data_IF_254773061718
#
_entry.id   IF_254773061718
#
_cell.length_a   1.000
_cell.length_b   1.000
_cell.length_c   1.000
_cell.angle_alpha   90.00
_cell.angle_beta   90.00
_cell.angle_gamma   90.00
#
_symmetry.space_group_name_H-M   'P 1'
#
loop_
_entity.id
_entity.type
_entity.pdbx_description
1 polymer ?
#
# COMPACT_ATOMS: atom_id res chain seq x y z
N UNK A 1 0.67 -2.98 -27.86
CA UNK A 1 1.14 -2.01 -27.32
C UNK A 1 0.30 -2.95 -26.18
N UNK A 2 0.53 -1.99 -24.92
CA UNK A 2 0.07 -2.96 -23.65
C UNK A 2 -1.30 -1.90 -23.18
N UNK A 3 -1.94 -2.57 -23.10
CA UNK A 3 -3.36 -2.35 -22.78
C UNK A 3 -3.29 -2.52 -21.19
N UNK A 4 -2.44 -1.42 -20.29
CA UNK A 4 -2.04 -0.84 -19.27
C UNK A 4 -3.61 -0.52 -18.85
N UNK A 5 -4.06 -0.77 -17.64
CA UNK A 5 -5.36 -0.73 -17.22
C UNK A 5 -5.01 1.18 -15.88
N UNK A 6 -3.99 1.23 -15.69
CA UNK A 6 -3.23 2.34 -14.70
C UNK A 6 -1.65 1.74 -14.57
N UNK A 7 -1.21 3.11 -14.19
CA UNK A 7 0.20 2.92 -13.69
C UNK A 7 0.48 3.32 -12.61
N UNK A 8 0.78 2.20 -11.59
CA UNK A 8 1.41 2.50 -10.01
C UNK A 8 2.69 2.94 -10.32
N UNK A 9 2.88 4.39 -9.73
CA UNK A 9 4.12 4.59 -9.43
C UNK A 9 4.94 4.66 -8.04
N UNK A 10 5.44 4.50 -7.51
CA UNK A 10 6.67 4.79 -6.58
C UNK A 10 7.67 6.02 -6.82
N UNK A 11 7.76 7.02 -6.07
CA UNK A 11 8.07 8.28 -6.05
C UNK A 11 9.52 8.31 -5.13
N UNK A 12 10.81 7.66 -5.77
CA UNK A 12 11.96 7.79 -4.85
C UNK A 12 12.71 9.36 -4.46
N UNK A 13 12.11 10.09 -3.87
CA UNK A 13 12.33 11.39 -3.21
C UNK A 13 12.19 12.04 -1.73
N UNK A 14 13.48 12.52 -1.36
CA UNK A 14 13.57 12.99 -0.13
C UNK A 14 14.08 14.14 0.44
N UNK A 15 13.81 14.37 1.80
CA UNK A 15 12.84 14.92 2.51
C UNK A 15 12.44 16.51 1.75
N UNK A 16 11.53 16.25 1.05
CA UNK A 16 10.56 17.41 0.59
C UNK A 16 9.67 17.87 1.38
N UNK A 17 9.31 19.60 1.73
CA UNK A 17 7.89 19.90 2.26
C UNK A 17 6.75 18.85 1.56
N UNK A 18 5.81 19.23 1.79
CA UNK A 18 4.60 19.30 1.14
C UNK A 18 4.02 19.65 0.09
N UNK A 19 4.60 21.09 -0.18
CA UNK A 19 4.43 21.71 -0.79
C UNK A 19 5.00 21.04 -2.49
N UNK A 20 6.61 21.02 -2.51
CA UNK A 20 7.53 20.27 -3.22
C UNK A 20 6.89 18.74 -3.95
N UNK A 21 6.41 18.07 -2.83
CA UNK A 21 5.48 16.98 -3.36
C UNK A 21 4.50 17.08 -3.94
N UNK A 22 3.86 18.23 -3.64
CA UNK A 22 2.27 18.23 -4.02
C UNK A 22 2.86 19.04 -5.51
N UNK A 23 3.38 19.50 -5.84
CA UNK A 23 4.40 20.11 -7.58
C UNK A 23 4.45 18.71 -8.08
N UNK A 24 5.21 18.12 -7.48
CA UNK A 24 6.17 16.87 -8.18
C UNK A 24 4.78 15.99 -8.32
N UNK A 25 3.71 15.33 -7.70
CA UNK A 25 3.00 14.30 -7.97
C UNK A 25 1.60 15.23 -8.98
N UNK A 26 1.28 15.96 -8.32
CA UNK A 26 0.95 16.70 -9.43
C UNK A 26 0.99 16.88 -11.03
N UNK A 27 2.56 16.97 -11.42
CA UNK A 27 2.65 17.60 -12.33
C UNK A 27 2.89 15.76 -13.25
N UNK A 28 3.27 14.84 -12.58
CA UNK A 28 2.99 13.26 -12.78
C UNK A 28 1.68 12.32 -12.77
N UNK A 29 0.48 12.95 -12.38
CA UNK A 29 -0.97 12.97 -12.53
C UNK A 29 -1.57 13.49 -13.83
N UNK A 30 -1.05 15.17 -13.62
CA UNK A 30 -1.33 15.59 -14.78
C UNK A 30 -0.52 15.07 -16.81
N UNK A 31 0.39 14.69 -16.16
CA UNK A 31 1.09 14.00 -17.50
C UNK A 31 0.43 13.13 -17.48
N UNK A 32 0.04 12.21 -16.80
CA UNK A 32 -0.63 10.90 -17.31
C UNK A 32 -2.53 10.85 -17.70
N UNK A 33 -2.60 12.17 -16.59
CA UNK A 33 -4.53 12.73 -17.58
C UNK A 33 -4.07 12.79 -18.92
N UNK A 34 -3.07 13.85 -19.73
CA UNK A 34 -2.57 14.41 -20.77
C UNK A 34 -2.26 12.91 -21.89
N UNK A 35 -1.63 11.72 -21.10
CA UNK A 35 -1.75 10.97 -21.59
C UNK A 35 -2.35 9.68 -22.08
N UNK A 36 -3.79 9.80 -21.11
CA UNK A 36 -4.79 9.30 -21.18
C UNK A 36 -4.21 7.95 -20.50
N UNK A 37 -3.25 7.75 -19.83
CA UNK A 37 -2.87 7.17 -18.38
C UNK A 37 -3.55 7.33 -17.09
N UNK A 38 -4.13 6.44 -16.52
CA UNK A 38 -4.05 6.51 -15.11
C UNK A 38 -3.38 6.65 -14.11
N UNK A 39 -3.10 7.18 -13.37
CA UNK A 39 -1.74 7.27 -12.55
C UNK A 39 -2.33 7.09 -11.24
N UNK A 40 -1.35 6.03 -10.62
CA UNK A 40 -1.97 5.76 -9.12
C UNK A 40 -0.76 5.77 -8.41
N UNK A 41 -0.80 6.23 -6.94
CA UNK A 41 0.42 5.98 -6.26
C UNK A 41 0.57 5.15 -5.11
N UNK A 42 1.74 4.69 -5.34
CA UNK A 42 1.87 3.46 -4.29
C UNK A 42 1.96 4.09 -2.85
N UNK A 43 1.67 3.29 -1.39
CA UNK A 43 2.52 3.76 -0.05
C UNK A 43 3.99 2.68 -0.42
N UNK A 44 4.42 3.11 -0.05
CA UNK A 44 5.58 2.62 0.15
C UNK A 44 6.99 3.10 0.57
N UNK A 45 7.86 1.88 1.62
CA UNK A 45 8.98 2.89 2.61
C UNK A 45 10.20 3.81 1.33
N UNK A 46 11.20 4.26 1.90
CA UNK A 46 11.63 4.67 1.03
C UNK A 46 11.47 5.24 -0.35
N UNK A 47 10.11 6.59 0.10
CA UNK A 47 9.66 6.78 -1.18
C UNK A 47 8.79 7.91 -0.89
N UNK A 48 8.26 9.08 -1.50
CA UNK A 48 7.40 10.43 -0.96
C UNK A 48 6.01 9.84 -0.37
N UNK A 49 5.94 8.51 0.42
CA UNK A 49 4.85 8.28 0.65
C UNK A 49 5.09 7.40 2.33
N UNK A 50 6.26 7.34 2.55
CA UNK A 50 6.92 6.45 3.24
C UNK A 50 6.55 6.69 4.44
N UNK A 51 6.14 8.01 5.15
CA UNK A 51 5.53 9.09 6.34
C UNK A 51 4.06 8.97 6.04
N UNK A 52 3.16 8.12 7.09
CA UNK A 52 2.21 8.27 6.36
C UNK A 52 1.21 9.69 7.27
N UNK A 53 1.67 10.51 7.58
CA UNK A 53 1.25 12.06 7.91
C UNK A 53 1.68 12.96 6.58
N UNK A 54 2.76 12.77 6.52
CA UNK A 54 3.02 13.54 5.09
C UNK A 54 1.91 12.89 3.72
N UNK A 55 1.85 11.53 3.72
CA UNK A 55 1.44 10.97 2.62
C UNK A 55 -0.69 11.41 3.03
N UNK A 56 -0.99 11.51 3.92
CA UNK A 56 -2.11 11.99 4.65
C UNK A 56 -2.47 13.56 4.06
N UNK A 57 -1.50 14.37 4.18
CA UNK A 57 -1.07 15.79 4.05
C UNK A 57 -1.45 15.84 2.21
N UNK A 58 -0.65 15.41 1.71
CA UNK A 58 -0.43 15.23 -0.20
C UNK A 58 -1.80 14.93 -0.87
N UNK A 59 -2.25 13.69 0.18
CA UNK A 59 -3.97 13.10 -0.26
C UNK A 59 -4.66 14.49 -0.27
N UNK A 60 -4.84 14.95 0.62
CA UNK A 60 -5.65 16.31 1.05
C UNK A 60 -5.28 17.62 -0.04
N UNK A 61 -4.31 17.63 -0.46
CA UNK A 61 -3.58 18.37 -1.08
C UNK A 61 -3.95 18.59 -2.89
N UNK A 62 -3.79 16.87 -2.63
CA UNK A 62 -4.12 16.43 -4.19
C UNK A 62 -5.72 15.51 -4.04
N UNK A 63 -6.83 15.89 -4.35
CA UNK A 63 -8.24 15.53 -3.93
C UNK A 63 -8.60 14.55 -4.52
N UNK A 64 -7.58 14.74 -5.83
CA UNK A 64 -7.98 13.80 -6.94
C UNK A 64 -6.98 12.83 -7.04
N UNK A 65 -5.79 12.58 -6.66
CA UNK A 65 -4.75 11.16 -6.26
C UNK A 65 -5.56 9.83 -5.61
N UNK A 66 -5.60 9.28 -6.38
CA UNK A 66 -5.64 7.58 -6.27
C UNK A 66 -4.14 6.92 -5.64
N UNK A 67 -4.84 5.89 -4.68
CA UNK A 67 -3.66 5.10 -4.07
C UNK A 67 -3.79 3.37 -4.60
N UNK A 68 -2.63 2.94 -4.92
CA UNK A 68 -2.00 2.04 -4.64
C UNK A 68 -1.92 1.44 -2.78
N UNK A 69 -2.74 0.76 -2.03
CA UNK A 69 -2.43 0.61 -0.73
C UNK A 69 -1.53 -0.62 -0.27
N UNK A 70 -0.11 -0.71 -0.34
CA UNK A 70 0.33 -1.40 0.32
C UNK A 70 0.43 -1.07 1.93
N UNK A 71 -0.05 -1.53 2.26
CA UNK A 71 -0.25 -1.41 3.85
C UNK A 71 0.61 -1.44 4.84
N UNK A 72 1.81 -2.58 4.57
CA UNK A 72 2.62 -3.15 5.31
C UNK A 72 3.86 -2.31 5.12
N UNK A 73 4.09 -1.31 4.39
CA UNK A 73 5.35 -0.28 4.36
C UNK A 73 4.91 0.80 5.52
N UNK A 74 3.35 1.17 5.84
CA UNK A 74 3.13 2.20 7.41
C UNK A 74 3.12 1.38 8.03
N UNK A 75 2.95 -0.10 8.85
CA UNK A 75 2.93 -0.76 9.68
C UNK A 75 4.04 -0.81 10.04
N UNK A 76 5.22 -0.91 9.59
CA UNK A 76 6.69 -1.40 9.53
C UNK A 76 7.30 0.27 9.87
N UNK A 77 6.97 1.70 9.38
CA UNK A 77 7.56 2.56 8.97
C UNK A 77 7.44 3.69 10.63
N UNK A 78 6.09 3.43 10.89
CA UNK A 78 5.73 3.85 12.17
C UNK A 78 5.34 2.95 13.67
N UNK A 79 5.91 1.52 13.28
CA UNK A 79 5.87 0.88 14.40
C UNK A 79 4.23 0.44 14.81
N UNK A 80 3.75 0.02 14.42
CA UNK A 80 2.42 -0.16 14.36
C UNK A 80 2.22 -1.01 16.03
N UNK A 81 1.44 0.03 16.87
CA UNK A 81 1.31 -1.23 18.33
C UNK A 81 0.05 -1.91 18.12
N UNK A 82 0.16 -3.48 19.00
CA UNK A 82 -1.13 -4.60 19.26
C UNK A 82 -1.22 -3.76 20.35
N UNK A 83 -2.67 -3.68 20.85
CA UNK A 83 -3.60 -3.30 19.85
C UNK A 83 -3.24 -1.94 18.91
N UNK A 84 -3.88 -2.05 17.57
CA UNK A 84 -4.11 -0.48 17.05
C UNK A 84 -4.66 0.17 17.66
N UNK A 85 -3.74 1.58 17.71
CA UNK A 85 -4.61 2.60 18.06
C UNK A 85 -5.62 2.91 17.22
N UNK A 86 -6.89 3.45 17.92
CA UNK A 86 -8.06 3.82 16.64
C UNK A 86 -7.86 4.71 16.30
N UNK A 87 -6.78 6.28 16.93
CA UNK A 87 -6.12 6.86 15.47
C UNK A 87 -5.54 6.71 14.30
N UNK A 88 -4.33 5.44 14.56
CA UNK A 88 -3.59 4.83 13.43
C UNK A 88 -4.72 3.73 12.57
N UNK A 89 -5.88 3.08 13.51
CA UNK A 89 -7.13 2.72 12.20
C UNK A 89 -7.45 3.73 11.48
N UNK A 90 -7.82 5.23 12.21
CA UNK A 90 -8.49 6.19 11.42
C UNK A 90 -7.46 6.71 10.85
N UNK A 91 -6.71 6.79 10.11
CA UNK A 91 -5.70 6.96 9.47
C UNK A 91 -5.50 6.05 7.87
N UNK A 92 -5.28 4.17 8.18
CA UNK A 92 -5.47 3.48 7.55
C UNK A 92 -6.69 3.67 6.57
N UNK A 93 -7.75 3.64 7.17
CA UNK A 93 -9.12 4.03 6.43
C UNK A 93 -9.49 5.13 5.37
N UNK A 94 -8.17 6.41 6.18
CA UNK A 94 -8.52 7.75 5.27
C UNK A 94 -7.41 7.24 3.76
N UNK A 95 -6.52 6.40 3.76
CA UNK A 95 -5.63 5.88 3.17
C UNK A 95 -7.08 4.99 2.21
N UNK A 96 -7.59 4.06 2.37
CA UNK A 96 -8.33 3.17 1.64
C UNK A 96 -9.69 3.62 1.29
N UNK A 97 -10.20 4.45 1.77
CA UNK A 97 -10.93 5.41 0.93
C UNK A 97 -10.46 6.14 -0.37
N UNK A 98 -9.27 6.20 -0.58
CA UNK A 98 -8.69 6.93 -1.85
C UNK A 98 -7.96 5.76 -2.58
N UNK A 99 -8.19 4.22 -2.43
CA UNK A 99 -7.03 2.83 -2.85
C UNK A 99 -8.35 2.68 -3.89
N UNK A 100 -7.62 2.44 -4.68
CA UNK A 100 -8.12 1.42 -6.25
C UNK A 100 -7.16 0.80 -6.55
N UNK A 101 -6.47 0.14 -5.98
CA UNK A 101 -5.52 -1.04 -5.97
C UNK A 101 -5.16 -1.57 -4.49
N UNK A 102 -5.04 -2.47 -4.31
CA UNK A 102 -4.02 -3.09 -3.05
C UNK A 102 -3.00 -4.00 -3.64
N UNK A 103 -1.93 -4.00 -2.27
CA UNK A 103 -1.01 -4.75 -2.55
C UNK A 103 -1.08 -5.71 -1.20
N UNK A 104 -1.20 -7.00 -1.63
CA UNK A 104 -1.18 -8.32 -0.47
C UNK A 104 -0.29 -8.65 0.25
N UNK A 105 0.24 -7.76 0.70
CA UNK A 105 2.06 -8.36 1.73
C UNK A 105 1.40 -8.10 3.25
N UNK A 106 1.74 -8.78 3.89
CA UNK A 106 1.34 -8.59 5.34
C UNK A 106 2.25 -8.59 6.26
N UNK A 107 2.63 -7.61 7.09
CA UNK A 107 3.53 -7.10 7.72
C UNK A 107 3.17 -7.05 9.13
N UNK A 108 4.28 -7.15 10.45
CA UNK A 108 3.81 -6.96 11.55
C UNK A 108 5.03 -5.58 11.67
N UNK A 109 4.88 -5.00 13.22
CA UNK A 109 5.36 -4.03 13.69
C UNK A 109 6.96 -4.07 13.17
N UNK A 110 7.45 -5.03 13.12
CA UNK A 110 8.87 -5.42 12.68
C UNK A 110 9.23 -5.87 11.89
N UNK A 111 8.33 -6.44 11.63
CA UNK A 111 8.15 -7.07 9.74
C UNK A 111 7.58 -6.52 8.68
N UNK A 112 8.26 -6.07 7.76
CA UNK A 112 7.71 -5.97 6.40
C UNK A 112 6.72 -6.86 5.53
N UNK A 113 7.84 -8.01 5.34
CA UNK A 113 6.54 -9.32 5.54
C UNK A 113 7.26 -10.26 6.69
N UNK A 114 5.86 -11.01 6.57
CA UNK A 114 5.51 -12.30 7.51
C UNK A 114 5.55 -13.48 7.17
N UNK A 115 5.84 -14.47 7.89
CA UNK A 115 5.45 -15.91 7.64
C UNK A 115 4.07 -16.17 8.27
N UNK A 116 3.36 -16.24 6.93
CA UNK A 116 1.37 -16.22 7.30
C UNK A 116 1.03 -17.64 8.10
N UNK A 117 2.01 -18.55 8.29
CA UNK A 117 1.22 -19.49 8.62
C UNK A 117 1.63 -19.40 10.41
N UNK A 118 2.24 -18.66 10.73
CA UNK A 118 3.15 -18.79 11.95
C UNK A 118 2.08 -18.44 13.04
N UNK A 119 1.93 -18.99 14.15
CA UNK A 119 0.66 -19.07 14.81
C UNK A 119 0.96 -17.61 15.55
N UNK A 120 2.03 -16.71 15.99
CA UNK A 120 1.91 -15.58 16.85
C UNK A 120 1.93 -14.48 15.58
N UNK A 121 1.86 -14.70 14.39
CA UNK A 121 1.52 -14.00 13.45
C UNK A 121 -0.10 -13.84 13.35
N UNK A 122 -0.79 -14.63 13.16
CA UNK A 122 -2.32 -14.87 12.64
C UNK A 122 -3.23 -13.18 13.64
N UNK A 123 -2.72 -12.68 14.26
CA UNK A 123 -3.16 -11.39 14.34
C UNK A 123 -2.92 -10.23 13.50
N UNK A 124 -1.76 -10.30 13.04
CA UNK A 124 -1.67 -10.17 11.94
C UNK A 124 -2.46 -9.90 10.22
N UNK A 125 -2.16 -11.12 10.36
CA UNK A 125 -2.96 -12.04 9.29
C UNK A 125 -4.51 -11.16 8.95
N UNK A 126 -5.07 -11.42 10.09
CA UNK A 126 -6.89 -11.40 10.27
C UNK A 126 -6.80 -9.84 9.93
N UNK A 127 -5.69 -9.06 10.73
CA UNK A 127 -5.84 -7.29 10.62
C UNK A 127 -5.92 -6.92 9.46
N UNK A 128 -4.65 -7.50 8.71
CA UNK A 128 -4.73 -6.62 7.07
C UNK A 128 -5.80 -7.64 6.28
N UNK A 129 -6.28 -8.80 6.44
CA UNK A 129 -7.47 -8.90 5.48
C UNK A 129 -8.61 -8.28 5.82
N UNK A 130 -9.40 -7.66 7.26
CA UNK A 130 -10.51 -6.40 7.46
C UNK A 130 -10.05 -5.54 6.57
N UNK A 131 -8.81 -5.35 6.90
CA UNK A 131 -8.24 -3.76 6.20
C UNK A 131 -8.51 -4.26 4.93
N UNK A 132 -8.21 -4.90 3.93
CA UNK A 132 -8.72 -4.97 2.58
C UNK A 132 -10.17 -5.42 2.71
N UNK A 133 -10.78 -6.19 3.18
CA UNK A 133 -12.13 -6.60 3.46
C UNK A 133 -13.24 -4.93 3.30
N UNK A 134 -12.72 -4.21 4.21
CA UNK A 134 -13.14 -2.70 4.04
C UNK A 134 -12.26 -2.52 2.81
N UNK A 135 -11.30 -1.73 2.61
CA UNK A 135 -11.14 -1.52 1.65
C UNK A 135 -11.70 -1.28 -0.53
N UNK A 136 -12.13 -2.98 -0.14
CA UNK A 136 -12.61 -3.77 -1.15
C UNK A 136 -14.12 -3.07 -1.58
N UNK A 137 -14.72 -3.04 -0.03
CA UNK A 137 -16.38 -2.82 -0.13
C UNK A 137 -16.03 -1.62 -0.29
N UNK A 138 -15.61 -0.09 0.04
CA UNK A 138 -15.23 0.98 -0.21
C UNK A 138 -15.22 1.67 -0.92
N UNK A 139 -14.41 0.64 -1.97
CA UNK A 139 -13.48 0.70 -3.48
C UNK A 139 -15.35 0.28 -3.89
N UNK A 140 -15.80 -0.71 -4.10
CA UNK A 140 -17.47 -0.99 -4.80
C UNK A 140 -18.26 0.09 -4.44
N UNK A 141 -18.56 0.92 -3.14
CA UNK A 141 -19.19 2.22 -3.47
C UNK A 141 -19.15 3.20 -4.25
N UNK A 142 -17.72 3.66 -4.40
CA UNK A 142 -17.32 4.90 -5.58
C UNK A 142 -17.21 4.27 -6.66
N UNK A 143 -16.78 3.42 -7.06
CA UNK A 143 -16.52 2.82 -8.22
C UNK A 143 -17.81 2.45 -8.92
N UNK A 144 -17.28 2.10 -10.34
CA UNK A 144 -18.52 2.24 -11.07
C UNK A 144 -18.66 0.55 -11.63
N UNK A 145 -19.93 -0.04 -12.02
CA UNK A 145 -20.19 -1.60 -11.80
C UNK A 145 -18.73 -1.93 -13.03
N UNK A 146 -18.37 -1.11 -14.31
CA UNK A 146 -17.20 -1.85 -15.24
C UNK A 146 -16.19 -1.83 -14.83
N UNK A 147 -15.71 -0.71 -13.49
CA UNK A 147 -14.52 -0.69 -12.87
C UNK A 147 -13.93 -2.20 -12.10
N UNK A 148 -12.66 -2.23 -12.55
CA UNK A 148 -11.77 -3.19 -12.32
C UNK A 148 -10.58 -2.79 -11.23
N UNK A 149 -10.91 -3.56 -10.29
CA UNK A 149 -9.93 -3.61 -8.84
C UNK A 149 -8.97 -4.32 -8.99
N UNK A 150 -7.50 -4.02 -8.56
CA UNK A 150 -6.60 -4.90 -8.96
C UNK A 150 -6.60 -5.17 -7.34
N UNK A 151 -6.16 -6.80 -7.18
CA UNK A 151 -4.83 -6.90 -5.81
C UNK A 151 -3.97 -8.09 -6.03
N UNK A 152 -2.90 -7.07 -5.94
CA UNK A 152 -1.64 -8.31 -6.07
C UNK A 152 -1.08 -8.68 -5.35
N UNK A 153 -1.28 -10.41 -5.17
CA UNK A 153 -0.50 -10.98 -3.87
C UNK A 153 0.77 -10.47 -3.99
N UNK A 154 1.19 -9.68 -3.04
CA UNK A 154 2.49 -9.32 -2.94
C UNK A 154 3.45 -9.84 -2.02
N UNK A 155 4.01 -11.84 -2.03
CA UNK A 155 4.84 -12.10 -1.12
C UNK A 155 5.95 -12.29 -2.40
N UNK A 156 6.88 -11.12 -1.60
CA UNK A 156 8.54 -11.05 -2.28
C UNK A 156 9.42 -12.02 -1.72
N UNK A 157 9.79 -12.31 -2.98
CA UNK A 157 11.10 -13.35 -2.82
C UNK A 157 12.38 -12.69 -1.90
N UNK A 158 13.00 -13.57 -1.38
CA UNK A 158 14.42 -12.75 -0.52
C UNK A 158 15.21 -11.78 -1.60
N UNK A 159 15.10 -10.50 -0.45
CA UNK A 159 15.16 -10.61 0.75
C UNK A 159 14.28 -9.91 1.47
N UNK A 160 13.04 -10.22 1.07
CA UNK A 160 11.69 -9.64 1.69
C UNK A 160 10.96 -11.46 2.16
N UNK A 161 11.31 -11.95 1.53
CA UNK A 161 11.24 -13.59 1.83
C UNK A 161 11.92 -13.91 3.55
N UNK A 162 11.37 -14.57 4.35
CA UNK A 162 11.97 -14.87 5.18
C UNK A 162 12.54 -16.22 5.20
N UNK A 163 14.31 -16.30 5.28
CA UNK A 163 14.77 -17.33 5.24
C UNK A 163 15.43 -17.53 6.11
N UNK A 164 16.00 -19.31 6.23
CA UNK A 164 16.40 -20.55 7.29
C UNK A 164 17.92 -20.36 7.63
N UNK A 165 18.55 -20.68 8.50
CA UNK A 165 19.92 -21.06 8.44
C UNK A 165 20.39 -21.63 6.81
N UNK A 166 19.86 -22.53 6.27
CA UNK A 166 20.81 -22.85 4.96
C UNK A 166 20.55 -22.07 3.77
N UNK A 167 19.98 -20.84 4.22
CA UNK A 167 19.38 -19.69 2.83
C UNK A 167 18.18 -19.75 2.41
N UNK A 168 17.57 -20.68 2.16
CA UNK A 168 16.30 -20.95 1.82
C UNK A 168 15.10 -20.52 2.39
N UNK A 169 13.64 -20.10 1.98
CA UNK A 169 12.58 -19.83 2.07
C UNK A 169 12.59 -20.90 3.23
N UNK A 170 11.38 -20.11 4.11
CA UNK A 170 11.08 -21.49 5.40
C UNK A 170 9.13 -21.93 4.64
N UNK A 171 8.94 -21.35 3.68
CA UNK A 171 7.37 -21.34 3.48
C UNK A 171 7.66 -21.36 1.91
N UNK A 172 6.78 -22.06 1.19
CA UNK A 172 6.51 -21.94 -0.38
C UNK A 172 5.70 -20.75 -0.38
N UNK A 173 6.12 -19.37 -0.94
CA UNK A 173 5.28 -18.40 -0.81
C UNK A 173 4.10 -18.14 -1.86
N UNK A 174 4.08 -19.28 -3.06
CA UNK A 174 3.44 -19.41 -3.93
C UNK A 174 1.88 -20.11 -3.28
N UNK A 175 2.64 -21.14 -2.55
CA UNK A 175 1.35 -21.92 -1.68
C UNK A 175 0.84 -21.23 -0.63
N UNK A 176 1.30 -20.29 -0.08
CA UNK A 176 0.29 -19.10 0.84
C UNK A 176 0.08 -17.95 0.10
N UNK A 177 0.19 -17.55 -1.37
CA UNK A 177 -0.73 -16.92 -2.08
C UNK A 177 -2.16 -17.03 -2.89
#
# INVERSE_FOLDING_TARGET
>A
ELEARHLNIIVQMYPMSVAEGVDILGRMLEMGEASGVKVIVETHRDCITTDMLYTLQLMEALPHMKMCADLSHFVVAREFTWPIPTRDETWIQQVMDRSVAFQGRVASREQVQIQLDFPQQQGWVTKFRQWWEDGMRKWRYREGPDDVLNFTVELGPPPYGITGRDGYELSDRWEES
#
